data_IF_913794360139
#
_entry.id   IF_913794360139
#
_cell.length_a   1.000
_cell.length_b   1.000
_cell.length_c   1.000
_cell.angle_alpha   90.00
_cell.angle_beta   90.00
_cell.angle_gamma   90.00
#
_symmetry.space_group_name_H-M   'P 1'
#
loop_
_entity.id
_entity.type
_entity.pdbx_description
1 polymer ?
#
# COMPACT_ATOMS: atom_id res chain seq x y z
N UNK A 1 22.26 -28.00 -6.35
CA UNK A 1 20.85 -27.55 -5.81
C UNK A 1 19.77 -28.12 -5.20
N UNK A 2 20.61 -29.61 -4.61
CA UNK A 2 19.25 -30.36 -4.10
C UNK A 2 18.53 -29.45 -2.61
N UNK A 3 18.82 -28.39 -2.41
CA UNK A 3 18.45 -28.15 -1.28
C UNK A 3 17.31 -26.68 -1.68
N UNK A 4 17.42 -26.27 -3.03
CA UNK A 4 16.60 -25.32 -3.54
C UNK A 4 15.00 -26.01 -3.77
N UNK A 5 15.39 -27.27 -4.49
CA UNK A 5 14.21 -28.34 -4.61
C UNK A 5 12.96 -28.37 -3.71
N UNK A 6 13.78 -28.91 -2.77
CA UNK A 6 13.14 -29.53 -1.32
C UNK A 6 13.09 -28.46 -0.66
N UNK A 7 13.04 -27.29 -0.67
CA UNK A 7 12.61 -25.92 0.43
C UNK A 7 11.19 -25.30 -0.84
N UNK A 8 11.67 -25.91 -2.23
CA UNK A 8 10.20 -24.90 -2.94
C UNK A 8 9.37 -26.30 -2.84
N UNK A 9 9.38 -27.89 -2.72
CA UNK A 9 8.22 -28.38 -2.57
C UNK A 9 7.67 -28.64 -1.06
N UNK A 10 8.55 -27.98 0.09
CA UNK A 10 8.42 -27.88 1.56
C UNK A 10 7.47 -26.85 1.40
N UNK A 11 7.57 -25.60 1.06
CA UNK A 11 6.80 -24.43 0.76
C UNK A 11 5.43 -24.52 -0.19
N UNK A 12 6.04 -24.90 -1.02
CA UNK A 12 4.45 -25.09 -1.98
C UNK A 12 4.88 -24.00 -2.46
N UNK A 13 6.00 -23.31 -2.70
CA UNK A 13 6.19 -22.47 -3.78
C UNK A 13 5.98 -21.88 -5.15
N UNK A 14 5.73 -23.42 -5.83
CA UNK A 14 5.57 -23.45 -7.21
C UNK A 14 4.39 -22.58 -7.36
N UNK A 15 3.01 -22.38 -6.45
CA UNK A 15 1.92 -22.58 -6.41
C UNK A 15 1.70 -21.24 -6.77
N UNK A 16 2.55 -20.27 -5.33
CA UNK A 16 2.80 -19.13 -5.17
C UNK A 16 3.61 -18.31 -6.66
N UNK A 17 4.44 -19.07 -7.27
CA UNK A 17 4.97 -18.36 -8.08
C UNK A 17 4.25 -18.22 -9.32
N UNK A 18 3.60 -19.60 -9.45
CA UNK A 18 2.42 -19.67 -10.61
C UNK A 18 1.45 -18.57 -10.55
N UNK A 19 0.85 -17.92 -9.09
CA UNK A 19 -0.24 -16.98 -9.12
C UNK A 19 0.67 -15.77 -9.31
N UNK A 20 1.78 -15.75 -8.99
CA UNK A 20 3.12 -14.40 -8.99
C UNK A 20 2.60 -13.92 -10.80
N UNK A 21 2.91 -15.15 -11.33
CA UNK A 21 3.31 -14.74 -12.86
C UNK A 21 1.64 -14.34 -13.76
N UNK A 22 0.87 -15.72 -13.11
CA UNK A 22 -0.56 -15.28 -13.57
C UNK A 22 -1.29 -13.33 -13.32
N UNK A 23 -0.48 -12.80 -12.22
CA UNK A 23 -0.80 -11.50 -11.81
C UNK A 23 -0.27 -10.73 -12.87
N UNK A 24 1.15 -10.70 -13.08
CA UNK A 24 1.49 -10.05 -14.13
C UNK A 24 1.37 -10.29 -15.62
N UNK A 25 1.63 -12.02 -16.14
CA UNK A 25 0.55 -11.91 -17.51
C UNK A 25 -0.68 -11.62 -17.91
N UNK A 26 -1.84 -11.86 -16.55
CA UNK A 26 -3.12 -11.09 -16.72
C UNK A 26 -3.62 -9.78 -17.26
N UNK A 27 -2.39 -8.92 -16.57
CA UNK A 27 -2.62 -7.54 -16.84
C UNK A 27 -3.33 -6.72 -15.59
N UNK A 28 -3.90 -7.33 -14.99
CA UNK A 28 -4.59 -6.85 -13.62
C UNK A 28 -3.96 -6.12 -12.61
N UNK A 29 -2.32 -6.86 -12.51
CA UNK A 29 -1.37 -5.94 -11.69
C UNK A 29 -1.10 -4.49 -12.83
N UNK A 30 -1.01 -4.37 -13.71
CA UNK A 30 -1.12 -3.62 -14.73
C UNK A 30 -2.01 -2.55 -14.78
N UNK A 31 -3.16 -3.00 -14.51
CA UNK A 31 -4.65 -2.47 -14.80
C UNK A 31 -4.57 -1.42 -12.91
N UNK A 32 -3.94 -2.19 -12.28
CA UNK A 32 -4.13 -1.71 -10.61
C UNK A 32 -3.45 -0.64 -10.84
N UNK A 33 -2.10 -0.22 -11.18
CA UNK A 33 -1.47 1.31 -11.54
C UNK A 33 -1.83 2.49 -11.91
N UNK A 34 -2.93 2.24 -13.21
CA UNK A 34 -3.62 3.03 -13.44
C UNK A 34 -4.98 3.70 -12.61
N UNK A 35 -4.21 4.50 -11.64
CA UNK A 35 -4.85 5.00 -10.75
C UNK A 35 -5.98 6.09 -11.81
N UNK A 36 -5.57 6.44 -12.75
CA UNK A 36 -6.80 7.24 -13.55
C UNK A 36 -8.19 6.41 -13.94
N UNK A 37 -8.37 5.14 -13.60
CA UNK A 37 -9.66 4.73 -13.65
C UNK A 37 -10.35 4.93 -12.04
N UNK A 38 -9.53 5.62 -11.09
CA UNK A 38 -10.68 5.31 -10.04
C UNK A 38 -11.46 6.64 -10.15
N UNK A 39 -12.72 6.78 -9.47
CA UNK A 39 -13.61 7.82 -9.80
C UNK A 39 -12.33 8.91 -8.75
N UNK A 40 -12.89 10.05 -9.16
CA UNK A 40 -12.70 11.50 -8.47
C UNK A 40 -13.35 11.56 -6.92
N UNK A 41 -13.98 10.56 -6.68
CA UNK A 41 -14.73 10.90 -5.56
C UNK A 41 -13.91 9.52 -4.15
N UNK A 42 -13.64 8.20 -5.36
CA UNK A 42 -12.79 7.68 -4.04
C UNK A 42 -11.17 8.14 -4.14
N UNK A 43 -10.44 8.96 -5.34
CA UNK A 43 -9.34 9.32 -4.90
C UNK A 43 -9.63 10.17 -3.74
N UNK A 44 -10.36 11.59 -3.83
CA UNK A 44 -10.34 12.21 -2.40
C UNK A 44 -10.58 11.90 -1.38
N UNK A 45 -11.40 10.42 -0.91
CA UNK A 45 -11.65 10.20 -0.06
C UNK A 45 -9.81 9.63 0.82
N UNK A 46 -9.07 9.56 -0.14
CA UNK A 46 -7.71 8.76 0.22
C UNK A 46 -7.23 10.16 0.25
N UNK A 47 -7.41 11.44 -0.07
CA UNK A 47 -6.36 12.09 -0.21
C UNK A 47 -5.24 12.24 -1.27
N UNK A 48 -5.60 13.49 -2.11
CA UNK A 48 -4.35 14.15 -3.25
C UNK A 48 -3.13 14.50 -3.21
N UNK A 49 -2.51 13.55 -2.21
CA UNK A 49 -1.22 13.09 -1.62
C UNK A 49 -0.70 12.32 -1.98
N UNK A 50 0.43 12.04 -1.99
CA UNK A 50 1.40 10.93 -2.07
C UNK A 50 1.29 9.78 -1.18
N UNK A 51 1.39 10.30 -0.01
CA UNK A 51 0.81 8.84 0.84
C UNK A 51 -0.88 8.15 0.57
N UNK A 52 -1.47 9.24 0.51
CA UNK A 52 -2.91 8.66 0.33
C UNK A 52 -3.35 8.22 -1.06
N UNK A 53 -2.41 8.35 -2.35
CA UNK A 53 -2.41 8.08 -3.52
C UNK A 53 -1.85 6.74 -3.42
N UNK A 54 -0.98 6.18 -2.73
CA UNK A 54 -0.32 5.18 -2.57
C UNK A 54 -1.00 4.01 -1.78
N UNK A 55 -1.67 4.56 -0.87
CA UNK A 55 -2.50 3.21 -0.09
C UNK A 55 -3.51 2.95 -0.77
N UNK A 56 -4.96 4.05 -2.04
CA UNK A 56 -5.35 4.01 -2.85
C UNK A 56 -4.58 2.88 -3.95
N UNK A 57 -3.44 2.88 -4.56
CA UNK A 57 -2.55 2.03 -4.85
C UNK A 57 -2.67 0.25 -4.21
N UNK A 58 -2.17 0.85 -3.00
CA UNK A 58 -1.97 -0.49 -1.89
C UNK A 58 -3.61 -1.67 -1.94
N UNK A 59 -4.52 -0.67 -2.40
CA UNK A 59 -6.01 -1.52 -2.24
C UNK A 59 -6.30 -1.76 -3.92
N UNK A 60 -5.90 -1.19 -4.84
CA UNK A 60 -5.66 -1.98 -6.36
C UNK A 60 -4.97 -2.70 -6.20
N UNK A 61 -3.72 -2.93 -5.69
CA UNK A 61 -2.85 -3.91 -5.56
C UNK A 61 -3.65 -5.23 -4.64
N UNK A 62 -3.72 -5.15 -3.68
CA UNK A 62 -4.96 -6.72 -2.98
C UNK A 62 -6.04 -6.99 -3.63
N UNK A 63 -6.80 -5.51 -4.42
CA UNK A 63 -7.94 -6.85 -5.35
C UNK A 63 -7.54 -6.79 -6.65
N UNK A 64 -6.29 -7.01 -6.92
CA UNK A 64 -5.99 -7.47 -8.05
C UNK A 64 -5.20 -9.16 -7.80
N UNK A 65 -5.04 -8.91 -6.56
CA UNK A 65 -4.10 -10.47 -6.04
C UNK A 65 -2.92 -10.41 -5.52
N UNK A 66 -2.29 -9.16 -5.42
CA UNK A 66 -1.00 -9.09 -4.84
C UNK A 66 -1.46 -9.66 -3.12
N UNK A 67 -0.55 -10.54 -2.82
CA UNK A 67 -0.56 -10.62 -1.09
C UNK A 67 -0.35 -10.22 -0.05
N UNK A 68 0.99 -9.22 -0.27
CA UNK A 68 1.66 -8.66 0.50
C UNK A 68 2.32 -7.00 -0.47
N UNK A 69 1.31 -5.88 0.16
CA UNK A 69 1.84 -4.66 -0.66
C UNK A 69 2.46 -3.60 0.59
N UNK A 70 3.53 -3.46 0.97
CA UNK A 70 4.16 -2.09 1.69
C UNK A 70 3.97 -0.67 1.08
N UNK A 71 3.30 0.18 1.87
CA UNK A 71 3.03 1.86 1.72
C UNK A 71 4.58 2.30 2.33
N UNK A 72 5.64 2.55 1.89
CA UNK A 72 6.99 3.10 2.83
C UNK A 72 6.66 4.66 2.64
N UNK A 73 6.51 5.26 3.72
CA UNK A 73 6.62 6.57 3.84
C UNK A 73 8.03 7.09 4.14
N UNK A 74 8.94 7.13 3.06
CA UNK A 74 9.86 8.29 2.88
C UNK A 74 10.05 9.43 2.61
N UNK A 75 10.95 10.50 3.29
CA UNK A 75 10.96 11.64 2.79
C UNK A 75 11.35 11.83 1.01
N UNK A 76 10.73 12.34 0.22
CA UNK A 76 10.86 12.70 -0.66
C UNK A 76 11.41 14.06 -1.10
N UNK A 77 12.58 14.04 -2.28
CA UNK A 77 12.60 15.60 -2.71
C UNK A 77 11.58 16.47 -3.38
N UNK A 78 11.45 17.34 -3.24
CA UNK A 78 10.41 18.00 -3.84
C UNK A 78 9.30 17.85 -3.97
N UNK A 79 8.39 16.79 -2.91
CA UNK A 79 7.15 16.28 -2.98
C UNK A 79 6.73 16.98 -1.60
N UNK A 80 5.35 16.58 -1.47
CA UNK A 80 4.24 16.81 -0.66
C UNK A 80 4.41 15.55 0.46
N UNK A 81 5.66 14.83 0.21
CA UNK A 81 6.10 13.98 0.97
C UNK A 81 7.22 13.80 2.01
N UNK A 82 6.93 14.15 3.37
CA UNK A 82 7.54 15.15 4.55
C UNK A 82 8.08 13.49 5.88
N UNK A 83 9.56 13.46 5.98
CA UNK A 83 9.79 12.05 6.75
C UNK A 83 9.28 12.60 8.62
N UNK A 84 8.90 11.40 8.85
CA UNK A 84 8.50 11.10 10.42
C UNK A 84 9.63 11.47 11.39
N UNK A 85 10.62 11.40 10.95
CA UNK A 85 12.02 11.99 11.68
C UNK A 85 12.41 13.95 11.42
N UNK A 86 11.65 13.88 12.89
CA UNK A 86 11.74 15.88 12.53
C UNK A 86 12.49 16.03 13.80
N UNK A 87 13.54 16.69 13.56
CA UNK A 87 14.59 17.63 14.30
C UNK A 87 14.37 18.79 14.65
N UNK A 88 13.10 19.52 13.69
CA UNK A 88 13.02 20.76 13.90
C UNK A 88 11.54 21.05 13.78
N UNK A 89 10.72 22.01 14.50
CA UNK A 89 9.15 22.13 13.97
C UNK A 89 8.48 20.89 14.43
N UNK A 90 8.30 19.80 15.54
CA UNK A 90 8.06 18.73 15.37
C UNK A 90 6.69 18.87 15.35
N UNK A 91 6.25 19.63 16.34
CA UNK A 91 4.56 20.10 16.61
C UNK A 91 3.98 20.60 15.35
N UNK A 92 4.66 21.63 14.66
CA UNK A 92 3.61 21.99 13.54
C UNK A 92 3.87 21.58 12.36
N UNK A 93 4.96 20.42 12.18
CA UNK A 93 5.04 19.13 10.96
C UNK A 93 4.08 18.10 11.15
N UNK A 94 3.81 16.99 12.74
CA UNK A 94 2.61 17.04 12.91
C UNK A 94 1.51 17.57 12.91
N UNK A 95 0.73 18.26 13.22
CA UNK A 95 -0.30 19.00 13.09
C UNK A 95 -0.80 19.67 11.93
N UNK A 96 0.07 19.90 11.27
CA UNK A 96 -0.53 20.18 9.69
C UNK A 96 0.17 19.78 8.50
N UNK A 97 0.58 18.68 8.44
CA UNK A 97 1.04 17.95 7.36
C UNK A 97 1.28 16.57 7.96
N UNK A 98 1.72 15.87 8.41
CA UNK A 98 1.71 13.92 8.45
C UNK A 98 0.72 13.89 9.37
N UNK A 99 0.36 14.23 10.44
CA UNK A 99 -0.84 13.51 10.95
C UNK A 99 -2.29 13.70 10.18
N UNK A 100 -2.52 14.91 9.21
CA UNK A 100 -3.32 14.80 8.76
C UNK A 100 -3.35 14.15 7.34
N UNK A 101 -2.46 13.64 6.77
CA UNK A 101 -2.30 12.94 5.59
C UNK A 101 -2.27 11.70 5.77
N UNK A 102 -1.73 11.14 7.15
CA UNK A 102 -2.02 9.92 7.55
C UNK A 102 -3.37 9.13 8.03
N UNK A 103 -3.90 10.12 8.38
CA UNK A 103 -5.24 10.23 8.93
C UNK A 103 -6.07 10.14 7.82
N UNK A 104 -6.12 10.71 6.91
CA UNK A 104 -7.07 10.80 5.94
C UNK A 104 -6.53 9.39 4.28
N UNK A 105 -5.35 9.46 4.77
CA UNK A 105 -4.63 7.93 3.50
C UNK A 105 -5.46 6.92 4.45
N UNK A 106 -5.17 6.64 6.00
CA UNK A 106 -5.60 5.41 6.52
C UNK A 106 -6.91 5.10 6.65
N UNK A 107 -7.42 6.25 7.29
CA UNK A 107 -8.99 6.29 7.38
C UNK A 107 -9.75 5.82 6.12
N UNK A 108 -9.43 6.48 4.91
CA UNK A 108 -9.74 6.24 3.31
C UNK A 108 -9.39 4.87 2.87
N UNK A 109 -8.34 4.36 3.39
CA UNK A 109 -8.20 2.99 2.88
C UNK A 109 -9.17 1.56 3.54
N UNK A 110 -9.01 2.09 4.64
CA UNK A 110 -9.75 1.29 5.68
C UNK A 110 -11.51 1.24 5.38
N UNK A 111 -11.74 2.54 5.23
CA UNK A 111 -13.32 2.51 4.76
C UNK A 111 -13.36 2.26 3.30
N UNK A 112 -12.67 2.43 2.19
CA UNK A 112 -12.99 1.63 0.91
C UNK A 112 -12.40 0.13 1.08
N UNK A 113 -11.73 -0.41 1.64
CA UNK A 113 -11.59 -1.93 2.10
C UNK A 113 -12.69 -2.63 3.07
N UNK A 114 -13.42 -1.92 3.41
CA UNK A 114 -14.59 -2.24 4.21
C UNK A 114 -15.66 -2.24 3.41
N UNK A 115 -16.16 -1.34 2.82
CA UNK A 115 -17.55 -1.12 1.45
C UNK A 115 -17.05 -2.12 0.42
N UNK A 116 -15.68 -2.56 0.33
CA UNK A 116 -15.33 -3.33 -0.62
C UNK A 116 -15.22 -5.48 -0.45
N UNK A 117 -15.62 -5.19 1.12
CA UNK A 117 -15.39 -6.46 1.43
C UNK A 117 -13.79 -7.36 1.61
N UNK A 118 -12.56 -6.21 1.25
CA UNK A 118 -11.70 -6.98 1.71
C UNK A 118 -11.09 -6.68 2.60
N UNK A 119 -11.71 -5.92 3.78
CA UNK A 119 -11.29 -6.27 5.66
C UNK A 119 -10.99 -7.56 5.77
N UNK A 120 -12.19 -8.63 6.05
CA UNK A 120 -12.24 -9.43 6.24
C UNK A 120 -11.40 -10.65 6.34
N UNK A 121 -10.60 -10.51 4.91
CA UNK A 121 -9.44 -11.27 4.67
C UNK A 121 -8.23 -10.22 4.29
N UNK A 122 -8.15 -9.13 4.97
CA UNK A 122 -6.74 -8.34 5.26
C UNK A 122 -6.46 -7.82 6.05
N UNK A 123 -4.93 -8.30 6.59
CA UNK A 123 -4.77 -7.99 7.75
C UNK A 123 -3.82 -6.45 7.81
N UNK A 124 -3.96 -5.72 7.86
CA UNK A 124 -3.30 -4.03 8.11
C UNK A 124 -2.56 -3.86 9.16
N UNK A 125 -1.02 -3.35 8.86
CA UNK A 125 -0.43 -3.48 10.17
C UNK A 125 0.32 -2.07 9.60
N UNK A 126 0.16 -1.32 11.33
CA UNK A 126 0.66 0.02 10.59
C UNK A 126 2.07 0.20 11.67
N UNK A 127 3.09 0.43 11.23
CA UNK A 127 4.00 0.15 12.26
C UNK A 127 5.05 1.33 12.20
N UNK A 128 6.28 1.83 12.90
CA UNK A 128 7.04 2.82 12.82
C UNK A 128 8.70 2.17 13.05
N UNK A 129 9.86 2.74 12.95
CA UNK A 129 10.99 2.04 13.84
C UNK A 129 10.77 2.07 15.26
N UNK A 130 11.86 0.89 15.55
CA UNK A 130 11.78 1.15 17.09
C UNK A 130 12.87 1.43 17.13
N UNK A 131 13.36 2.95 17.82
CA UNK A 131 14.58 3.49 18.24
C UNK A 131 14.71 3.64 19.50
#
# INVERSE_FOLDING_TARGET
MPDIDKAVAKFNLNEYYDQALNLIVSGRARNAFDLKQEKDKTRDLYGRNTFGQSCLLARRLVEAGTRVVEVVWPKVANSDNHSWVVHQGLEARMKNQSAPMLDQGLSGLLTDMDQRGLLDDTLIVWGGEFG
#
